data_IF_225952048492
#
_entry.id   IF_225952048492
#
_cell.length_a   1.000
_cell.length_b   1.000
_cell.length_c   1.000
_cell.angle_alpha   90.00
_cell.angle_beta   90.00
_cell.angle_gamma   90.00
#
_symmetry.space_group_name_H-M   'P 1'
#
loop_
_entity.id
_entity.type
_entity.pdbx_description
1 polymer ?
#
# COMPACT_ATOMS: atom_id res chain seq x y z
N UNK A 1 -7.14 -35.49 14.31
CA UNK A 1 -8.14 -34.75 13.65
C UNK A 1 -8.55 -34.12 14.51
N UNK A 2 -8.34 -32.64 14.75
CA UNK A 2 -9.10 -31.82 15.89
C UNK A 2 -10.48 -31.18 14.42
N UNK A 3 -11.71 -31.51 14.53
CA UNK A 3 -12.95 -30.62 14.28
C UNK A 3 -12.81 -29.18 14.44
N UNK A 4 -12.32 -28.22 14.20
CA UNK A 4 -12.65 -26.97 14.11
C UNK A 4 -14.10 -26.75 13.83
N UNK A 5 -14.60 -26.34 15.13
CA UNK A 5 -16.11 -25.49 15.37
C UNK A 5 -15.76 -24.56 13.74
N UNK A 6 -16.76 -24.31 12.90
CA UNK A 6 -16.86 -23.38 12.50
C UNK A 6 -17.28 -22.54 12.87
N UNK A 7 -16.75 -21.38 13.34
CA UNK A 7 -17.18 -20.35 14.07
C UNK A 7 -17.68 -19.39 12.81
N UNK A 8 -19.09 -19.32 12.64
CA UNK A 8 -20.04 -18.06 11.68
C UNK A 8 -19.33 -16.95 11.50
N UNK A 9 -18.10 -16.66 12.31
CA UNK A 9 -17.82 -14.78 11.83
C UNK A 9 -17.36 -15.01 10.82
N UNK A 10 -17.80 -13.68 9.96
CA UNK A 10 -17.84 -13.53 8.12
C UNK A 10 -16.63 -13.01 8.11
N UNK A 11 -15.80 -13.89 7.26
CA UNK A 11 -14.57 -13.19 6.66
C UNK A 11 -14.49 -12.19 6.42
N UNK A 12 -13.53 -11.73 6.59
CA UNK A 12 -13.04 -9.90 5.79
C UNK A 12 -11.93 -10.03 4.87
N UNK A 13 -12.24 -9.34 4.16
CA UNK A 13 -11.03 -8.76 3.10
C UNK A 13 -10.97 -7.48 2.62
N UNK A 14 -9.86 -7.01 2.87
CA UNK A 14 -9.34 -5.52 2.30
C UNK A 14 -7.92 -5.20 1.13
N UNK A 15 -8.07 -4.76 0.48
CA UNK A 15 -7.02 -4.11 -0.67
C UNK A 15 -7.26 -2.41 -1.00
N UNK A 16 -6.23 -1.76 0.32
CA UNK A 16 -6.73 -0.33 0.71
C UNK A 16 -5.52 0.42 0.27
N UNK A 17 -4.50 -0.45 -0.78
CA UNK A 17 -3.54 0.21 -0.69
C UNK A 17 -3.34 1.57 -1.94
N UNK A 18 -4.36 1.14 -2.81
CA UNK A 18 -4.77 2.27 -4.03
C UNK A 18 -6.76 2.06 -3.93
N UNK A 19 -7.32 2.11 -2.81
CA UNK A 19 -8.44 2.08 -3.13
C UNK A 19 -9.19 3.76 -3.11
N UNK A 20 -9.07 4.45 -4.12
CA UNK A 20 -9.15 5.57 -4.19
C UNK A 20 -10.56 5.59 -4.85
N UNK A 21 -11.58 6.59 -4.85
CA UNK A 21 -13.06 6.85 -5.06
C UNK A 21 -13.18 6.52 -6.81
N UNK A 22 -11.89 7.17 -7.24
CA UNK A 22 -11.30 7.21 -8.56
C UNK A 22 -11.98 5.51 -9.62
N UNK A 23 -11.08 4.44 -8.71
CA UNK A 23 -10.92 3.58 -8.67
C UNK A 23 -11.45 2.48 -8.59
N UNK A 24 -11.96 2.70 -7.45
CA UNK A 24 -12.77 1.66 -6.19
C UNK A 24 -13.76 1.00 -6.81
N UNK A 25 -14.42 0.98 -7.97
CA UNK A 25 -15.22 0.27 -8.92
C UNK A 25 -14.48 -0.82 -9.23
N UNK A 26 -13.45 -0.49 -9.74
CA UNK A 26 -12.60 -1.82 -10.73
C UNK A 26 -11.87 -2.51 -9.88
N UNK A 27 -11.77 -1.85 -8.18
CA UNK A 27 -11.09 -2.87 -7.08
C UNK A 27 -12.03 -3.57 -6.55
N UNK A 28 -13.48 -3.34 -7.23
CA UNK A 28 -14.42 -4.02 -6.16
C UNK A 28 -14.56 -5.57 -7.68
N UNK A 29 -14.91 -5.31 -8.50
CA UNK A 29 -14.77 -5.51 -9.96
C UNK A 29 -13.28 -7.14 -9.63
N UNK A 30 -12.22 -6.65 -8.99
CA UNK A 30 -10.63 -7.15 -9.11
C UNK A 30 -11.61 -8.20 -8.00
N UNK A 31 -11.92 -7.97 -6.31
CA UNK A 31 -12.23 -8.83 -5.82
C UNK A 31 -13.37 -9.44 -6.23
N UNK A 32 -13.66 -9.22 -6.72
CA UNK A 32 -15.10 -10.23 -6.80
C UNK A 32 -14.59 -11.40 -8.15
N UNK A 33 -13.34 -10.72 -9.11
CA UNK A 33 -12.75 -12.06 -9.30
C UNK A 33 -11.95 -12.75 -8.31
N UNK A 34 -11.12 -12.48 -8.07
CA UNK A 34 -10.33 -12.75 -6.45
C UNK A 34 -11.67 -14.15 -5.59
N UNK A 35 -12.88 -13.35 -4.97
CA UNK A 35 -13.39 -14.38 -4.35
C UNK A 35 -14.45 -15.48 -5.22
N UNK A 36 -14.76 -15.11 -6.33
CA UNK A 36 -14.79 -16.23 -6.92
C UNK A 36 -14.20 -17.28 -7.51
N UNK A 37 -12.73 -17.41 -7.74
CA UNK A 37 -11.47 -18.30 -7.66
C UNK A 37 -11.26 -18.77 -6.24
N UNK A 38 -11.58 -17.81 -5.02
CA UNK A 38 -11.50 -18.92 -3.52
C UNK A 38 -12.71 -19.58 -3.37
N UNK A 39 -13.44 -19.51 -3.61
CA UNK A 39 -15.05 -20.29 -3.65
C UNK A 39 -14.44 -21.18 -4.52
N UNK A 40 -14.24 -21.38 -6.07
CA UNK A 40 -13.89 -22.78 -6.34
C UNK A 40 -12.53 -23.67 -5.67
N UNK A 41 -12.34 -22.87 -4.61
CA UNK A 41 -11.43 -23.56 -4.06
C UNK A 41 -11.27 -23.77 -2.38
N UNK A 42 -13.05 -23.80 -2.28
CA UNK A 42 -13.70 -24.17 -0.98
C UNK A 42 -13.39 -23.01 0.56
N UNK A 43 -13.06 -21.61 0.07
CA UNK A 43 -12.80 -20.87 0.75
C UNK A 43 -14.57 -19.90 1.01
N UNK A 44 -14.79 -19.39 2.22
CA UNK A 44 -15.99 -18.38 2.24
C UNK A 44 -15.81 -17.04 1.72
N UNK A 45 -15.26 -16.26 0.88
CA UNK A 45 -15.08 -15.15 0.94
C UNK A 45 -16.08 -14.48 1.21
N UNK A 46 -16.13 -13.20 1.67
CA UNK A 46 -16.78 -11.85 1.75
C UNK A 46 -17.41 -11.29 -0.11
N UNK A 47 -19.01 -10.68 0.57
CA UNK A 47 -18.74 -10.29 -0.52
C UNK A 47 -18.69 -8.84 -1.06
N UNK A 48 -18.53 -8.39 -0.60
CA UNK A 48 -17.60 -7.21 -0.23
C UNK A 48 -15.91 -6.67 -0.07
N UNK A 49 -15.42 -5.37 -0.01
CA UNK A 49 -14.26 -5.58 0.78
C UNK A 49 -15.02 -4.45 2.03
N UNK A 50 -13.56 -4.44 2.99
CA UNK A 50 -13.91 -4.13 4.29
C UNK A 50 -13.22 -2.71 4.00
N UNK A 51 -13.90 -1.59 4.03
CA UNK A 51 -13.67 -0.18 3.97
C UNK A 51 -14.16 0.34 5.32
N UNK A 52 -14.27 -0.10 6.65
CA UNK A 52 -15.27 0.80 7.54
C UNK A 52 -14.25 1.05 8.70
N UNK A 53 -13.09 0.70 8.54
CA UNK A 53 -12.32 0.45 9.80
C UNK A 53 -10.55 1.55 9.58
N UNK A 54 -10.02 1.05 10.75
CA UNK A 54 -8.68 1.50 10.44
C UNK A 54 -7.71 0.36 9.07
N UNK A 55 -6.56 0.68 9.03
CA UNK A 55 -5.71 -0.03 7.78
C UNK A 55 -5.29 -1.28 9.50
N UNK A 56 -5.21 -0.86 10.35
CA UNK A 56 -4.27 -1.89 11.25
C UNK A 56 -6.21 -2.86 11.70
N UNK A 57 -6.62 -2.24 12.09
CA UNK A 57 -7.88 -2.65 12.53
C UNK A 57 -8.67 -3.85 11.68
N UNK A 58 -8.00 -4.06 10.31
CA UNK A 58 -8.30 -4.79 9.04
C UNK A 58 -7.32 -6.19 9.09
N UNK A 59 -6.10 -5.10 9.34
CA UNK A 59 -5.08 -6.24 9.06
C UNK A 59 -4.62 -6.95 9.98
N UNK A 60 -4.44 -6.86 11.28
CA UNK A 60 -5.03 -7.47 12.73
C UNK A 60 -6.06 -8.37 13.24
N UNK A 61 -7.28 -8.34 12.02
CA UNK A 61 -8.68 -8.77 12.05
C UNK A 61 -8.28 -10.57 12.49
N UNK A 62 -8.37 -10.90 13.15
CA UNK A 62 -8.55 -12.79 13.22
C UNK A 62 -9.27 -13.31 12.32
N UNK A 63 -10.42 -12.66 11.72
CA UNK A 63 -11.26 -13.01 10.49
C UNK A 63 -10.34 -12.50 9.17
N UNK A 64 -9.71 -12.02 9.20
CA UNK A 64 -8.62 -11.57 8.16
C UNK A 64 -8.81 -12.62 7.01
N UNK A 65 -9.48 -12.99 6.06
CA UNK A 65 -8.95 -14.14 4.73
C UNK A 65 -8.28 -13.21 3.50
N UNK A 66 -8.03 -12.23 3.30
CA UNK A 66 -6.87 -12.06 2.47
C UNK A 66 -6.89 -10.56 2.85
N UNK A 67 -5.78 -9.49 2.92
CA UNK A 67 -5.30 -8.23 3.14
C UNK A 67 -4.32 -8.17 1.88
N UNK A 68 -4.21 -6.97 2.11
CA UNK A 68 -3.09 -5.91 1.24
C UNK A 68 -2.20 -4.39 2.15
N UNK A 69 -1.26 -5.26 2.91
CA UNK A 69 -0.39 -4.19 3.68
C UNK A 69 0.54 -3.55 2.42
N UNK A 70 0.91 -2.69 2.58
CA UNK A 70 2.66 -1.93 2.33
C UNK A 70 3.40 -2.63 3.04
N UNK A 71 4.79 -2.98 1.81
CA UNK A 71 5.24 -3.89 2.55
C UNK A 71 6.12 -3.31 3.82
N UNK A 72 6.39 -2.39 4.45
CA UNK A 72 6.85 -1.74 5.33
C UNK A 72 6.35 -2.22 6.83
N UNK A 73 4.82 -1.78 6.85
CA UNK A 73 4.45 -2.22 7.58
C UNK A 73 4.03 -3.93 8.33
N UNK A 74 4.01 -4.54 6.67
CA UNK A 74 4.59 -6.13 6.80
C UNK A 74 5.73 -6.77 7.29
N UNK A 75 6.60 -5.89 7.27
CA UNK A 75 8.21 -6.38 7.97
C UNK A 75 8.12 -6.28 9.36
N UNK A 76 8.01 -4.67 9.57
CA UNK A 76 8.04 -3.96 10.62
C UNK A 76 7.35 -4.79 12.11
N UNK A 77 5.99 -5.55 11.29
CA UNK A 77 4.87 -5.61 12.71
C UNK A 77 3.50 -6.30 12.43
N UNK A 78 3.97 -7.09 10.90
CA UNK A 78 2.17 -8.19 10.66
C UNK A 78 3.11 -9.11 9.92
N UNK A 79 4.50 -9.68 9.95
CA UNK A 79 5.23 -10.59 10.13
C UNK A 79 4.47 -11.97 10.55
N UNK A 80 4.54 -11.61 12.10
CA UNK A 80 3.95 -12.80 12.72
C UNK A 80 2.24 -13.15 12.73
N UNK A 81 1.88 -12.18 12.22
CA UNK A 81 0.29 -12.15 12.06
C UNK A 81 -0.27 -12.49 10.60
N UNK A 82 0.74 -12.26 9.87
CA UNK A 82 0.17 -12.77 7.97
C UNK A 82 1.10 -13.47 7.54
N UNK A 83 0.09 -14.14 6.78
CA UNK A 83 1.35 -14.87 5.81
C UNK A 83 1.22 -14.11 4.37
N UNK A 84 2.27 -14.32 3.67
CA UNK A 84 2.26 -13.89 2.51
C UNK A 84 2.27 -14.76 1.52
N UNK A 85 1.06 -14.42 0.74
CA UNK A 85 0.87 -15.23 -0.60
C UNK A 85 1.28 -14.48 -1.55
N UNK A 86 1.10 -13.92 -2.18
CA UNK A 86 2.03 -13.09 -3.38
C UNK A 86 2.40 -11.59 -3.37
N UNK A 87 2.51 -11.01 -4.44
CA UNK A 87 2.44 -9.66 -4.50
C UNK A 87 1.79 -9.55 -5.84
N UNK A 88 1.10 -8.34 -6.24
CA UNK A 88 0.30 -7.77 -7.30
C UNK A 88 1.59 -7.68 -8.27
N UNK A 89 1.18 -8.31 -9.43
CA UNK A 89 1.76 -7.67 -10.75
C UNK A 89 0.85 -6.30 -11.66
N UNK A 90 1.92 -5.34 -11.76
CA UNK A 90 0.98 -4.24 -12.19
C UNK A 90 1.21 -3.97 -13.72
N UNK A 91 1.93 -4.69 -14.12
CA UNK A 91 2.27 -4.97 -15.46
C UNK A 91 2.93 -3.92 -15.86
N UNK A 92 3.89 -2.97 -14.66
CA UNK A 92 4.71 -1.56 -15.25
C UNK A 92 5.57 -1.85 -16.16
N UNK A 93 5.47 -1.20 -17.32
CA UNK A 93 7.26 -0.95 -18.23
C UNK A 93 8.38 -1.26 -17.55
N UNK A 94 9.38 -2.23 -17.63
CA UNK A 94 10.48 -2.28 -17.19
C UNK A 94 10.37 -2.44 -15.94
N UNK A 95 9.74 -3.30 -15.37
CA UNK A 95 9.43 -4.01 -13.83
C UNK A 95 9.52 -5.57 -14.63
N UNK A 96 10.17 -6.15 -12.91
CA UNK A 96 9.70 -7.58 -13.31
C UNK A 96 8.85 -7.71 -12.60
N UNK A 97 7.66 -8.91 -12.62
CA UNK A 97 6.78 -9.33 -12.41
C UNK A 97 6.44 -9.00 -10.96
N UNK A 98 5.81 -8.34 -10.32
CA UNK A 98 5.22 -8.43 -8.77
C UNK A 98 6.23 -7.16 -7.90
N UNK A 99 7.22 -6.43 -8.97
CA UNK A 99 7.72 -5.23 -8.57
C UNK A 99 7.06 -4.13 -9.23
N UNK A 100 7.47 -2.99 -8.38
CA UNK A 100 7.00 -1.74 -8.82
C UNK A 100 7.95 -0.41 -8.48
N UNK A 101 7.88 0.90 -9.42
CA UNK A 101 9.08 1.78 -8.64
C UNK A 101 7.50 2.67 -7.80
N UNK A 102 8.54 3.91 -7.21
CA UNK A 102 7.68 5.18 -7.02
C UNK A 102 8.49 6.05 -7.97
N UNK A 103 7.73 7.03 -7.86
CA UNK A 103 8.47 8.58 -8.63
C UNK A 103 8.18 10.09 -7.53
N UNK A 104 9.03 10.13 -7.36
CA UNK A 104 9.15 11.85 -7.10
C UNK A 104 8.17 13.34 -8.10
N UNK A 105 7.20 13.35 -7.80
CA UNK A 105 6.31 14.71 -8.68
C UNK A 105 6.18 15.78 -7.77
N UNK A 106 6.38 16.70 -8.56
CA UNK A 106 6.84 18.25 -8.35
C UNK A 106 5.54 18.93 -9.09
N UNK A 107 5.93 20.05 -8.97
CA UNK A 107 4.61 21.16 -9.63
C UNK A 107 5.04 21.00 -11.53
N UNK A 108 3.85 21.00 -11.93
CA UNK A 108 4.45 21.14 -13.76
C UNK A 108 4.99 22.35 -13.75
N UNK A 109 5.08 23.58 -13.16
CA UNK A 109 6.37 24.47 -13.60
C UNK A 109 7.24 24.73 -13.07
N UNK A 110 7.91 23.23 -12.01
CA UNK A 110 9.32 22.92 -11.52
C UNK A 110 10.30 22.32 -12.19
N UNK A 111 11.16 22.74 -12.70
CA UNK A 111 12.51 22.89 -13.04
C UNK A 111 13.03 21.78 -12.74
N UNK A 112 13.19 21.13 -11.56
CA UNK A 112 14.03 19.98 -11.14
C UNK A 112 13.77 18.74 -11.99
N UNK A 113 14.73 18.09 -11.97
CA UNK A 113 14.90 16.74 -12.92
C UNK A 113 15.66 16.07 -12.19
N UNK A 114 16.02 16.14 -10.82
CA UNK A 114 16.72 15.41 -10.07
C UNK A 114 16.10 15.58 -8.73
N UNK A 115 16.59 14.24 -7.34
CA UNK A 115 16.52 14.90 -6.30
C UNK A 115 17.22 16.22 -5.78
N UNK A 116 18.36 15.68 -6.53
CA UNK A 116 19.32 17.38 -6.19
C UNK A 116 19.17 18.01 -6.23
N UNK A 117 18.17 18.42 -7.04
CA UNK A 117 17.59 19.71 -7.59
C UNK A 117 16.78 20.48 -6.63
N UNK A 118 15.89 19.39 -5.45
CA UNK A 118 14.97 19.65 -5.15
C UNK A 118 15.46 20.55 -3.14
N UNK A 119 16.80 21.04 -3.29
CA UNK A 119 16.80 21.91 -2.39
C UNK A 119 16.05 22.92 -1.99
N UNK A 120 15.85 22.46 -0.61
CA UNK A 120 15.01 23.45 0.65
C UNK A 120 13.52 23.09 0.05
N UNK A 121 13.21 22.07 -0.48
CA UNK A 121 11.63 22.04 -1.05
C UNK A 121 11.28 21.25 -0.03
N UNK A 122 9.93 21.83 0.54
CA UNK A 122 9.38 20.74 1.21
C UNK A 122 8.42 19.40 0.58
N UNK A 123 8.88 18.27 1.49
CA UNK A 123 9.08 16.45 0.98
C UNK A 123 7.06 16.29 1.56
N UNK A 124 6.26 15.96 1.01
CA UNK A 124 4.75 15.50 1.58
C UNK A 124 5.49 13.72 1.26
N UNK A 125 4.95 13.33 2.36
CA UNK A 125 4.77 11.54 2.51
C UNK A 125 3.67 11.57 2.82
N UNK A 126 3.12 9.96 2.59
CA UNK A 126 1.59 9.62 3.13
C UNK A 126 1.83 8.79 4.16
N UNK A 127 2.88 8.85 5.00
CA UNK A 127 3.38 8.01 6.31
C UNK A 127 4.62 7.57 6.45
N UNK A 128 5.04 7.85 8.14
CA UNK A 128 6.40 7.47 8.04
C UNK A 128 6.45 6.18 8.38
N UNK A 129 5.58 5.04 7.91
CA UNK A 129 5.52 3.54 7.85
C UNK A 129 5.40 3.02 6.22
N UNK A 130 5.02 4.06 5.14
CA UNK A 130 5.08 3.82 4.41
C UNK A 130 6.07 3.09 3.42
N UNK A 131 6.58 2.04 2.53
CA UNK A 131 7.41 2.03 1.94
C UNK A 131 7.77 2.62 0.93
N UNK A 132 6.38 2.67 0.02
CA UNK A 132 6.81 3.45 -1.32
C UNK A 132 6.70 5.21 -1.33
N UNK A 133 5.99 5.75 -0.22
CA UNK A 133 5.65 7.00 0.04
C UNK A 133 7.18 7.59 1.04
N UNK A 134 7.37 6.83 1.63
CA UNK A 134 8.71 7.18 2.32
C UNK A 134 9.58 6.26 2.54
N UNK A 135 10.00 4.86 2.69
CA UNK A 135 11.08 3.99 2.55
C UNK A 135 11.85 4.54 1.65
N UNK A 136 11.26 4.50 0.17
CA UNK A 136 11.75 4.39 -0.71
C UNK A 136 12.67 5.93 -1.20
N UNK A 137 12.18 7.11 -0.73
CA UNK A 137 12.64 8.35 -0.26
C UNK A 137 14.05 8.57 0.35
N UNK A 138 13.59 7.95 1.37
CA UNK A 138 15.02 7.70 2.46
C UNK A 138 16.16 7.19 1.97
N UNK A 139 15.50 5.88 1.25
CA UNK A 139 16.97 4.95 0.20
C UNK A 139 17.37 5.72 -0.54
N UNK A 140 17.00 6.36 -1.34
CA UNK A 140 17.39 7.38 -2.64
C UNK A 140 18.13 8.40 -2.18
N UNK A 141 17.70 8.83 -1.15
CA UNK A 141 18.82 9.91 -0.47
C UNK A 141 20.12 9.73 0.26
N UNK A 142 19.95 8.47 0.79
CA UNK A 142 21.36 7.59 0.71
C UNK A 142 22.05 7.07 -0.13
N UNK A 143 21.40 6.35 -0.74
CA UNK A 143 21.99 6.11 -2.27
C UNK A 143 22.57 7.00 -3.08
N UNK A 144 22.02 8.19 -3.32
CA UNK A 144 22.45 9.22 -3.83
C UNK A 144 23.25 10.55 -3.10
N UNK A 145 23.83 9.62 -1.65
CA UNK A 145 24.53 10.78 -0.87
C UNK A 145 24.24 12.27 -0.36
N UNK A 146 22.95 12.22 -0.13
CA UNK A 146 21.90 13.36 -0.14
C UNK A 146 21.88 13.77 0.95
N UNK A 147 22.19 14.63 2.35
CA UNK A 147 21.85 14.73 3.43
C UNK A 147 20.22 15.32 3.44
N UNK A 148 19.55 14.70 4.98
CA UNK A 148 18.52 15.28 4.59
C UNK A 148 18.40 16.90 5.20
N UNK A 149 18.81 17.10 5.65
CA UNK A 149 18.99 18.70 6.04
C UNK A 149 19.00 19.67 4.50
N UNK A 150 19.46 19.27 3.91
CA UNK A 150 19.26 19.88 1.64
C UNK A 150 17.62 19.95 1.72
N UNK A 151 16.50 19.45 2.56
CA UNK A 151 15.58 19.69 2.39
C UNK A 151 14.57 20.89 3.20
N UNK A 152 13.69 21.30 3.07
CA UNK A 152 12.31 21.70 4.13
C UNK A 152 12.05 20.75 5.13
N UNK A 153 10.73 21.07 5.66
CA UNK A 153 9.54 20.27 6.16
C UNK A 153 9.63 18.97 5.61
N UNK A 154 8.84 18.01 6.23
CA UNK A 154 8.76 16.35 5.59
C UNK A 154 7.12 16.99 6.45
N UNK A 155 5.93 16.92 5.30
CA UNK A 155 4.76 16.78 5.80
C UNK A 155 4.16 15.29 5.59
N UNK A 156 3.75 14.71 6.87
CA UNK A 156 2.64 13.68 6.52
C UNK A 156 0.95 14.23 6.22
N UNK A 157 1.19 13.83 4.96
CA UNK A 157 -0.38 13.72 4.60
C UNK A 157 -1.49 12.58 4.62
N UNK A 158 -0.98 11.40 5.50
CA UNK A 158 -1.99 10.30 5.79
C UNK A 158 -2.39 9.90 4.52
N UNK A 159 -1.96 10.04 3.05
CA UNK A 159 -2.63 8.92 2.25
C UNK A 159 -1.57 9.65 0.51
N UNK A 160 -1.15 8.81 0.06
CA UNK A 160 -1.08 8.92 -1.81
C UNK A 160 -1.46 9.66 -2.25
N UNK A 161 -2.94 9.67 -2.33
CA UNK A 161 -3.54 10.63 -2.69
C UNK A 161 -3.75 12.16 -2.30
N UNK A 162 -3.65 12.15 -0.69
CA UNK A 162 -3.39 13.44 -0.30
C UNK A 162 -1.90 14.25 -0.57
N UNK A 163 -0.70 13.49 -0.54
CA UNK A 163 0.43 13.53 -0.86
C UNK A 163 0.48 14.26 -2.21
N UNK A 164 -0.17 13.53 -3.54
CA UNK A 164 -0.48 14.63 -4.87
C UNK A 164 -1.13 15.60 -5.20
N UNK A 165 -2.04 15.64 -4.49
CA UNK A 165 -2.58 17.08 -3.89
C UNK A 165 -1.82 18.32 -3.09
N UNK A 166 -1.24 18.01 -2.15
CA UNK A 166 0.31 18.98 -2.04
C UNK A 166 0.15 19.30 -2.64
N UNK A 167 1.14 18.82 -3.61
CA UNK A 167 2.20 19.26 -4.84
C UNK A 167 1.27 20.31 -5.94
#
# INVERSE_FOLDING_TARGET
RRHRHVDTSMSIATLPMYDWPEVAADLDQLWARIATALRDHGFDPPAVLDRSRSLDDRWLDPDLLVGQPCGLPLVLRLESELTVIGAFDHGLVATQPGDYHSVVIVPDDDDARSIADLNGAIVAINGTDSQSGHGVWRHEMVTAGIDRSRFGPTIDTGSHRASIHAV
#
